data_IF_705088711178
#
_entry.id   IF_705088711178
#
_cell.length_a   1.000
_cell.length_b   1.000
_cell.length_c   1.000
_cell.angle_alpha   90.00
_cell.angle_beta   90.00
_cell.angle_gamma   90.00
#
_symmetry.space_group_name_H-M   'P 1'
#
loop_
_entity.id
_entity.type
_entity.pdbx_description
1 polymer ?
#
# COMPACT_ATOMS: atom_id res chain seq x y z
N UNK A 1 13.76 -3.69 15.98
CA UNK A 1 12.60 -2.60 15.99
C UNK A 1 12.99 -1.48 15.29
N UNK A 2 12.44 -0.91 14.70
CA UNK A 2 12.86 0.50 13.98
C UNK A 2 12.19 1.41 14.56
N UNK A 3 12.64 2.34 15.48
CA UNK A 3 12.31 3.47 15.93
C UNK A 3 13.53 4.94 15.94
N UNK A 4 13.18 5.86 14.71
CA UNK A 4 13.20 6.91 14.54
C UNK A 4 12.01 7.07 14.82
N UNK A 5 11.72 7.91 15.74
CA UNK A 5 10.23 8.69 16.48
C UNK A 5 10.43 10.11 16.89
N UNK A 6 10.07 10.77 16.03
CA UNK A 6 10.04 12.10 16.29
C UNK A 6 9.07 12.67 18.23
N UNK A 7 9.77 12.42 19.06
CA UNK A 7 9.18 12.82 20.34
C UNK A 7 9.42 14.95 20.49
N UNK A 8 8.17 15.05 20.58
CA UNK A 8 8.19 16.90 20.72
C UNK A 8 9.27 17.81 19.41
N UNK A 9 8.78 17.09 18.56
CA UNK A 9 9.28 17.51 16.99
C UNK A 9 10.50 18.16 16.91
N UNK A 10 11.31 17.14 18.13
CA UNK A 10 13.18 16.87 17.63
C UNK A 10 13.44 15.80 17.19
N UNK A 11 14.08 15.13 15.88
CA UNK A 11 14.77 14.34 15.82
C UNK A 11 15.64 14.23 16.97
N UNK A 12 15.56 13.04 17.33
CA UNK A 12 16.69 12.46 18.29
C UNK A 12 17.81 11.87 17.41
N UNK A 13 18.59 11.85 17.97
CA UNK A 13 19.77 11.32 17.29
C UNK A 13 19.54 9.60 16.92
N UNK A 14 19.79 8.87 15.71
CA UNK A 14 19.27 7.68 15.65
C UNK A 14 20.45 6.68 16.15
N UNK A 15 19.97 5.75 17.33
CA UNK A 15 20.74 4.80 17.03
C UNK A 15 20.69 3.33 16.46
N UNK A 16 21.88 2.85 16.47
CA UNK A 16 22.18 2.24 15.20
C UNK A 16 20.78 0.56 15.90
N UNK A 17 20.58 0.28 15.26
CA UNK A 17 19.49 -1.13 15.40
C UNK A 17 20.42 -2.58 14.71
N UNK A 18 20.33 -3.57 15.70
CA UNK A 18 21.09 -4.70 15.38
C UNK A 18 20.15 -5.60 14.78
N UNK A 19 19.55 -6.02 13.79
CA UNK A 19 19.24 -7.13 12.87
C UNK A 19 19.81 -8.62 13.53
N UNK A 20 19.28 -9.46 13.43
CA UNK A 20 19.53 -11.16 13.34
C UNK A 20 18.68 -11.47 12.13
N UNK A 21 19.68 -12.37 11.23
CA UNK A 21 18.91 -12.58 10.14
C UNK A 21 19.75 -13.99 9.46
N UNK A 22 19.03 -15.40 9.55
CA UNK A 22 19.59 -16.44 9.02
C UNK A 22 20.97 -16.48 9.78
N UNK A 23 20.87 -16.05 11.29
CA UNK A 23 22.71 -16.57 11.71
C UNK A 23 23.49 -15.44 11.53
N UNK A 24 23.32 -14.10 10.68
CA UNK A 24 24.00 -12.95 10.58
C UNK A 24 23.53 -11.49 11.09
N UNK A 25 23.97 -10.93 11.71
CA UNK A 25 23.51 -9.71 12.60
C UNK A 25 24.50 -8.64 11.70
N UNK A 26 23.09 -7.81 11.66
CA UNK A 26 23.05 -6.87 10.70
C UNK A 26 23.25 -4.95 11.65
N UNK A 27 24.02 -4.38 11.29
CA UNK A 27 23.45 -2.79 12.03
C UNK A 27 22.70 -1.83 10.70
N UNK A 28 22.26 -1.47 11.38
CA UNK A 28 21.20 -1.02 10.65
C UNK A 28 21.09 0.46 11.20
N UNK A 29 21.19 1.69 10.42
CA UNK A 29 21.41 3.13 10.87
C UNK A 29 20.98 3.63 10.01
N UNK A 30 20.06 4.70 10.57
CA UNK A 30 19.38 5.66 9.65
C UNK A 30 20.39 6.70 9.51
N UNK A 31 20.36 7.46 7.88
CA UNK A 31 21.35 8.15 8.17
C UNK A 31 20.71 9.47 7.45
N UNK A 32 19.38 9.54 6.96
CA UNK A 32 18.49 10.66 7.28
C UNK A 32 17.14 10.75 7.42
N UNK A 33 16.08 11.38 7.32
CA UNK A 33 14.75 11.25 7.63
C UNK A 33 13.92 12.55 7.46
N UNK A 34 13.14 12.56 6.69
CA UNK A 34 12.04 13.91 6.13
C UNK A 34 10.70 13.31 5.80
N UNK A 35 9.99 14.82 6.43
CA UNK A 35 8.46 14.76 6.11
C UNK A 35 8.50 15.42 4.72
N UNK A 36 8.21 14.70 3.76
CA UNK A 36 7.95 15.45 2.57
C UNK A 36 6.80 16.13 2.22
N UNK A 37 7.20 17.48 2.85
CA UNK A 37 5.85 18.50 2.66
C UNK A 37 6.87 19.43 1.79
N UNK A 38 5.66 20.13 0.84
CA UNK A 38 6.03 21.00 -0.20
C UNK A 38 5.99 22.41 -0.13
N UNK A 39 6.10 23.43 -0.37
CA UNK A 39 5.97 24.92 -0.17
C UNK A 39 4.35 25.26 0.39
N UNK A 40 3.61 24.82 0.16
CA UNK A 40 2.00 25.16 -0.08
C UNK A 40 1.45 23.97 1.16
N UNK A 41 2.65 23.16 2.29
CA UNK A 41 2.46 22.76 3.48
C UNK A 41 1.78 21.34 3.14
N UNK A 42 0.90 21.04 2.22
CA UNK A 42 0.70 19.47 1.52
C UNK A 42 1.93 18.24 1.78
N UNK A 43 1.68 17.41 2.73
CA UNK A 43 2.65 16.59 2.32
C UNK A 43 2.24 15.64 1.93
N UNK A 44 3.12 14.57 1.56
CA UNK A 44 3.07 13.09 0.51
C UNK A 44 4.06 13.60 -0.70
N UNK A 45 4.40 14.69 -1.16
CA UNK A 45 4.95 15.48 -1.79
C UNK A 45 5.95 14.49 -2.69
N UNK A 46 5.83 14.11 -3.60
CA UNK A 46 6.96 13.22 -4.50
C UNK A 46 7.62 13.88 -5.08
N UNK A 47 7.88 15.22 -5.40
CA UNK A 47 8.91 16.36 -5.76
C UNK A 47 9.78 16.38 -4.92
N UNK A 48 9.18 16.96 -3.75
CA UNK A 48 10.23 17.11 -2.70
C UNK A 48 10.95 15.83 -2.07
N UNK A 49 10.32 14.59 -2.20
CA UNK A 49 11.14 13.29 -2.07
C UNK A 49 12.33 12.61 -3.01
N UNK A 50 12.07 13.70 -4.33
CA UNK A 50 12.47 13.70 -5.49
C UNK A 50 14.25 14.34 -5.33
N UNK A 51 13.98 15.82 -4.29
CA UNK A 51 14.69 16.91 -4.28
C UNK A 51 15.90 16.11 -2.72
N UNK A 52 14.87 15.25 -1.80
CA UNK A 52 15.87 15.35 -0.81
C UNK A 52 16.64 13.99 -0.68
N UNK A 53 16.78 12.73 -1.96
CA UNK A 53 17.26 12.11 -2.40
C UNK A 53 18.66 12.53 -3.07
N UNK A 54 18.52 13.67 -3.81
CA UNK A 54 19.79 14.59 -4.59
C UNK A 54 20.21 15.21 -3.24
N UNK A 55 19.48 15.86 -2.14
CA UNK A 55 20.57 16.27 -0.91
C UNK A 55 21.21 15.12 0.03
N UNK A 56 20.84 14.08 0.17
CA UNK A 56 21.01 12.89 0.80
C UNK A 56 22.33 12.34 0.08
N UNK A 57 22.07 12.48 -0.94
CA UNK A 57 23.31 11.33 -1.93
C UNK A 57 24.51 12.74 -1.91
N UNK A 58 24.42 13.74 -2.05
CA UNK A 58 25.55 14.63 -1.95
C UNK A 58 26.38 14.87 -0.26
N UNK A 59 25.66 14.04 0.53
CA UNK A 59 26.43 14.02 1.94
C UNK A 59 26.66 13.28 1.88
N UNK A 60 25.61 11.87 1.97
CA UNK A 60 25.95 10.57 2.59
C UNK A 60 26.59 9.22 1.10
N UNK A 61 26.60 9.81 0.11
CA UNK A 61 26.94 9.09 -1.05
C UNK A 61 26.86 7.65 -1.36
N UNK A 62 28.03 6.90 -1.53
CA UNK A 62 27.52 5.23 -1.47
C UNK A 62 27.52 4.74 0.60
N UNK A 63 27.33 5.71 1.16
CA UNK A 63 26.81 4.53 2.28
C UNK A 63 25.66 4.58 2.36
N UNK A 64 24.13 5.12 1.59
CA UNK A 64 23.27 4.83 1.32
C UNK A 64 23.04 3.48 0.75
N UNK A 65 22.27 2.36 1.73
CA UNK A 65 22.13 1.16 1.23
C UNK A 65 20.82 0.62 1.56
N UNK A 66 19.84 1.61 1.41
CA UNK A 66 18.39 1.36 1.24
C UNK A 66 17.77 2.48 1.61
N UNK A 67 16.67 2.83 0.22
CA UNK A 67 15.49 4.35 0.63
C UNK A 67 13.97 3.46 0.97
N UNK A 68 13.67 3.71 2.45
CA UNK A 68 12.26 3.36 2.74
C UNK A 68 10.86 4.36 2.82
N UNK A 69 10.21 4.18 2.22
CA UNK A 69 9.31 5.72 1.93
C UNK A 69 8.41 5.03 2.16
N UNK A 70 7.12 6.05 2.89
CA UNK A 70 5.85 6.05 3.36
C UNK A 70 4.48 5.72 2.79
N UNK A 71 4.76 6.09 1.80
CA UNK A 71 3.96 5.56 0.52
C UNK A 71 5.14 5.25 -1.41
N UNK A 72 4.31 4.79 -2.18
CA UNK A 72 5.25 4.64 -3.41
C UNK A 72 5.18 5.50 -4.11
N UNK A 73 4.29 6.65 -4.34
CA UNK A 73 4.74 7.88 -5.30
C UNK A 73 5.94 8.57 -4.63
N UNK A 74 6.15 8.74 -3.29
CA UNK A 74 7.36 9.52 -2.88
C UNK A 74 8.76 8.09 -3.57
N UNK A 75 8.66 7.45 -3.14
CA UNK A 75 8.98 6.23 -2.86
C UNK A 75 10.01 6.07 -4.54
N UNK A 76 8.90 6.32 -5.65
CA UNK A 76 9.27 6.02 -7.01
C UNK A 76 10.05 7.30 -7.48
N UNK A 77 9.61 8.48 -6.70
CA UNK A 77 9.97 9.74 -7.19
C UNK A 77 11.92 9.48 -6.80
N UNK A 78 12.05 9.29 -5.45
CA UNK A 78 13.81 8.88 -5.21
C UNK A 78 14.51 7.57 -6.03
N UNK A 79 13.42 6.72 -5.87
CA UNK A 79 13.70 5.58 -6.93
C UNK A 79 14.51 5.97 -8.42
N UNK A 80 13.43 6.73 -9.36
CA UNK A 80 13.65 7.27 -10.29
C UNK A 80 15.28 8.76 -10.63
N UNK A 81 14.96 9.31 -9.56
CA UNK A 81 15.90 10.16 -9.46
C UNK A 81 17.51 9.64 -8.85
N UNK A 82 17.54 8.48 -8.27
CA UNK A 82 18.72 8.28 -8.48
C UNK A 82 18.70 6.33 -7.77
N UNK A 83 18.19 5.98 -7.01
CA UNK A 83 18.22 4.74 -6.71
C UNK A 83 18.12 3.76 -7.71
N UNK A 84 17.79 4.28 -8.66
CA UNK A 84 17.70 2.75 -9.84
C UNK A 84 19.38 2.96 -10.35
N UNK A 85 19.44 4.05 -10.78
CA UNK A 85 21.11 3.69 -11.29
C UNK A 85 22.52 3.46 -10.25
N UNK A 86 21.90 3.35 -9.01
CA UNK A 86 22.85 3.12 -8.65
C UNK A 86 22.50 1.88 -7.45
N UNK A 87 21.75 1.22 -7.85
CA UNK A 87 21.27 -0.12 -7.40
C UNK A 87 20.82 -0.40 -6.16
N UNK A 88 20.50 0.69 -5.72
CA UNK A 88 19.38 1.00 -4.26
C UNK A 88 18.58 0.40 -4.35
N UNK A 89 18.10 -0.52 -3.34
CA UNK A 89 16.83 -0.91 -3.05
C UNK A 89 15.73 0.06 -2.40
N UNK A 90 14.73 0.44 -3.06
CA UNK A 90 13.56 1.42 -2.44
C UNK A 90 12.45 0.39 -2.13
N UNK A 91 12.04 0.92 -0.65
CA UNK A 91 10.43 0.15 -0.39
C UNK A 91 9.78 1.19 -0.63
N UNK A 92 8.58 0.66 -0.73
CA UNK A 92 7.30 1.78 -0.79
C UNK A 92 5.97 1.63 0.06
N UNK A 93 4.56 2.08 -0.15
CA UNK A 93 3.69 1.28 0.85
C UNK A 93 2.25 1.99 -0.32
N UNK A 94 1.58 0.91 -0.53
CA UNK A 94 0.13 1.28 -1.20
C UNK A 94 -0.04 0.63 -2.80
N UNK A 95 1.03 -0.19 -3.24
CA UNK A 95 1.62 -1.20 -4.20
C UNK A 95 0.70 -0.17 -5.79
N UNK A 96 1.22 0.71 -5.76
CA UNK A 96 0.74 1.74 -7.28
C UNK A 96 1.22 0.54 -7.89
N UNK A 97 0.26 0.78 -9.56
CA UNK A 97 0.66 0.02 -10.49
C UNK A 97 2.59 0.00 -11.37
N UNK A 98 2.64 1.38 -10.71
CA UNK A 98 4.03 1.86 -11.67
C UNK A 98 5.08 1.54 -10.37
N UNK A 99 5.10 1.43 -9.50
CA UNK A 99 5.80 0.53 -8.28
C UNK A 99 5.83 -0.94 -8.39
N UNK A 100 4.79 -0.94 -8.37
CA UNK A 100 4.85 -2.48 -8.82
C UNK A 100 5.71 -3.22 -9.81
N UNK A 101 5.77 -2.34 -10.83
CA UNK A 101 6.16 -3.07 -12.31
C UNK A 101 7.36 -2.44 -12.38
N UNK A 102 7.66 -1.40 -11.45
CA UNK A 102 9.37 -1.21 -11.11
C UNK A 102 10.14 -2.22 -10.58
N UNK A 103 9.35 -3.33 -9.62
CA UNK A 103 10.02 -4.19 -9.13
C UNK A 103 11.21 -4.56 -10.17
N UNK A 104 10.51 -5.23 -11.39
CA UNK A 104 11.49 -6.09 -12.25
C UNK A 104 12.54 -4.96 -12.81
N UNK A 105 12.55 -4.05 -12.33
CA UNK A 105 13.45 -3.17 -12.72
C UNK A 105 14.67 -2.44 -11.69
N UNK A 106 14.58 -3.37 -10.21
CA UNK A 106 15.10 -3.26 -9.18
C UNK A 106 14.82 -2.27 -8.06
N UNK A 107 12.92 -1.83 -8.06
CA UNK A 107 12.83 -1.57 -6.93
C UNK A 107 12.34 -2.80 -6.09
N UNK A 108 12.87 -2.35 -4.89
CA UNK A 108 13.14 -3.41 -3.68
C UNK A 108 11.44 -3.97 -3.28
N UNK A 109 10.37 -3.51 -3.11
CA UNK A 109 8.66 -4.00 -3.10
C UNK A 109 8.02 -2.89 -2.61
N UNK A 110 6.79 -3.03 -2.49
CA UNK A 110 6.09 -2.14 -1.74
C UNK A 110 5.19 -2.97 -0.80
N UNK A 111 3.79 -2.78 -0.14
CA UNK A 111 3.30 -3.40 0.52
C UNK A 111 1.52 -3.05 -0.01
N UNK A 112 0.87 -4.20 -0.19
CA UNK A 112 -0.90 -3.76 -0.71
C UNK A 112 -1.34 -3.72 0.43
N UNK A 113 -2.12 -2.58 0.67
CA UNK A 113 -3.25 -2.30 1.63
C UNK A 113 -4.59 -3.10 1.30
N UNK A 114 -4.45 -3.45 0.25
CA UNK A 114 -5.62 -4.39 -0.06
C UNK A 114 -7.11 -3.33 0.11
N UNK A 115 -6.80 -2.42 -0.82
CA UNK A 115 -7.75 -1.60 -1.11
C UNK A 115 -9.19 -1.91 -0.88
N UNK A 116 -9.37 -2.88 -2.37
CA UNK A 116 -10.15 -3.68 -2.78
C UNK A 116 -11.30 -4.08 -1.74
N UNK A 117 -10.39 -4.76 -0.85
CA UNK A 117 -10.69 -5.75 0.04
C UNK A 117 -11.57 -4.85 1.15
N UNK A 118 -10.46 -3.38 1.32
CA UNK A 118 -11.77 -2.07 2.63
C UNK A 118 -12.57 -2.14 1.90
N UNK A 119 -12.68 -1.87 0.74
CA UNK A 119 -13.96 -1.05 -0.44
C UNK A 119 -14.97 -2.13 0.09
N UNK A 120 -15.02 -3.61 -0.06
CA UNK A 120 -15.73 -4.57 -0.37
C UNK A 120 -16.25 -4.18 1.49
N UNK A 121 -15.88 -4.50 2.36
CA UNK A 121 -15.95 -4.33 3.50
C UNK A 121 -16.70 -3.40 3.96
N UNK A 122 -16.32 -2.30 3.81
CA UNK A 122 -17.16 -0.75 4.14
C UNK A 122 -18.24 -0.90 3.12
N UNK A 123 -18.65 -0.93 1.99
CA UNK A 123 -19.86 -1.27 1.55
C UNK A 123 -20.37 -2.45 1.99
N UNK A 124 -20.26 -3.50 2.35
CA UNK A 124 -21.13 -4.40 2.81
C UNK A 124 -21.40 -3.97 4.16
N UNK A 125 -20.60 -3.62 5.52
CA UNK A 125 -21.29 -2.78 6.45
C UNK A 125 -22.51 -2.19 6.28
N UNK A 126 -21.76 -0.95 5.68
CA UNK A 126 -22.98 0.04 5.43
C UNK A 126 -24.38 -0.49 4.80
N UNK A 127 -23.83 -1.30 3.70
CA UNK A 127 -25.41 -2.15 3.36
C UNK A 127 -26.40 -2.75 4.02
N UNK A 128 -25.86 -3.06 4.82
CA UNK A 128 -26.08 -3.78 6.01
C UNK A 128 -26.71 -3.37 7.14
N UNK A 129 -25.98 -1.89 7.63
CA UNK A 129 -26.71 -1.25 8.34
C UNK A 129 -28.20 -0.57 7.89
N UNK A 130 -27.97 -0.38 7.00
CA UNK A 130 -29.39 0.71 6.20
C UNK A 130 -30.13 -0.07 6.21
N UNK A 131 -29.98 -1.88 5.69
CA UNK A 131 -31.02 -2.92 5.54
C UNK A 131 -31.30 -3.35 6.63
N UNK A 132 -31.09 -3.02 7.83
CA UNK A 132 -31.03 -3.07 9.51
C UNK A 132 -31.03 -4.65 9.84
N UNK A 133 -30.33 -5.27 9.07
CA UNK A 133 -29.72 -6.34 9.67
C UNK A 133 -28.02 -6.45 10.38
N UNK A 134 -27.63 -7.73 10.60
CA UNK A 134 -26.20 -7.54 11.42
C UNK A 134 -25.65 -7.24 10.52
N UNK A 135 -24.31 -6.78 11.23
CA UNK A 135 -23.35 -5.97 10.57
C UNK A 135 -22.65 -6.94 9.68
N UNK A 136 -22.35 -7.85 10.11
CA UNK A 136 -21.60 -9.28 9.83
C UNK A 136 -22.10 -10.03 8.62
N UNK A 137 -23.54 -10.11 8.66
CA UNK A 137 -24.22 -10.74 7.38
C UNK A 137 -23.38 -10.76 5.85
N UNK A 138 -23.68 -12.28 5.15
CA UNK A 138 -22.83 -12.14 4.23
C UNK A 138 -21.16 -11.72 4.01
N UNK A 139 -20.52 -11.41 5.41
CA UNK A 139 -18.89 -11.17 5.23
C UNK A 139 -18.28 -12.66 5.30
N UNK A 140 -17.46 -12.91 4.81
CA UNK A 140 -16.42 -14.44 4.81
C UNK A 140 -17.58 -15.51 4.55
N UNK A 141 -19.16 -15.27 3.95
CA UNK A 141 -20.00 -16.25 3.17
C UNK A 141 -19.35 -16.05 1.89
N UNK A 142 -19.53 -17.56 1.13
CA UNK A 142 -19.62 -17.33 -0.63
C UNK A 142 -20.88 -16.19 -1.08
N UNK A 143 -20.67 -15.93 -1.72
CA UNK A 143 -22.45 -15.34 -2.79
C UNK A 143 -22.43 -16.30 -3.69
N UNK A 144 -23.71 -16.16 -4.51
CA UNK A 144 -24.19 -16.72 -5.13
C UNK A 144 -22.88 -16.93 -6.61
N UNK A 145 -22.08 -16.78 -6.67
CA UNK A 145 -21.05 -16.24 -7.76
C UNK A 145 -19.49 -17.43 -6.84
N UNK A 146 -19.65 -17.60 -5.82
CA UNK A 146 -19.05 -18.66 -5.06
C UNK A 146 -17.42 -17.93 -4.73
N UNK A 147 -17.76 -16.29 -4.66
CA UNK A 147 -17.09 -15.74 -3.89
C UNK A 147 -16.60 -15.31 -2.64
N UNK A 148 -15.67 -15.03 -1.80
CA UNK A 148 -15.68 -15.41 -0.70
C UNK A 148 -14.65 -14.16 -0.24
N UNK A 149 -14.72 -13.71 0.76
CA UNK A 149 -13.25 -12.78 1.44
C UNK A 149 -12.83 -14.02 2.47
N UNK A 150 -12.07 -14.45 2.70
CA UNK A 150 -11.29 -15.43 3.62
C UNK A 150 -10.88 -14.78 5.07
N UNK A 151 -11.81 -14.88 6.10
CA UNK A 151 -11.15 -14.35 7.33
C UNK A 151 -10.04 -14.79 7.80
N UNK A 152 -8.79 -14.25 8.53
CA UNK A 152 -7.15 -13.81 8.31
C UNK A 152 -6.38 -14.29 7.25
N UNK A 153 -6.99 -14.57 5.89
CA UNK A 153 -5.92 -14.45 4.96
C UNK A 153 -6.38 -12.97 4.19
N UNK A 154 -7.62 -12.58 4.02
CA UNK A 154 -7.62 -11.36 3.49
C UNK A 154 -8.32 -10.17 4.28
N UNK A 155 -8.95 -10.30 5.55
CA UNK A 155 -9.38 -9.74 6.39
C UNK A 155 -9.04 -10.30 8.25
N UNK A 156 -9.24 -9.46 8.85
CA UNK A 156 -9.64 -9.99 10.68
C UNK A 156 -10.50 -9.56 10.90
N UNK A 157 -11.51 -9.22 12.06
CA UNK A 157 -12.10 -8.73 12.76
C UNK A 157 -12.18 -8.54 14.20
N UNK A 158 -11.78 -7.40 14.61
CA UNK A 158 -11.63 -7.15 15.95
C UNK A 158 -13.18 -6.90 16.95
N UNK A 159 -13.47 -7.95 17.61
CA UNK A 159 -15.13 -7.31 18.87
C UNK A 159 -14.56 -6.29 19.50
N UNK A 160 -13.37 -6.33 20.09
CA UNK A 160 -13.30 -5.16 21.44
C UNK A 160 -13.06 -3.72 20.44
N UNK A 161 -12.82 -3.60 18.61
CA UNK A 161 -12.73 -2.66 18.17
C UNK A 161 -14.26 -2.30 17.35
N UNK A 162 -14.73 -3.24 17.14
CA UNK A 162 -15.66 -3.54 16.40
C UNK A 162 -15.54 -2.94 14.69
N UNK A 163 -14.35 -3.58 14.49
CA UNK A 163 -13.80 -2.84 13.25
C UNK A 163 -13.24 -4.37 12.74
N UNK A 164 -13.45 -4.11 10.75
CA UNK A 164 -12.62 -4.39 9.98
C UNK A 164 -11.86 -4.78 9.60
N UNK A 165 -10.48 -5.33 9.74
CA UNK A 165 -9.14 -4.66 8.99
C UNK A 165 -8.62 -5.72 7.81
N UNK A 166 -8.57 -5.01 6.51
CA UNK A 166 -8.14 -5.82 5.38
C UNK A 166 -6.52 -6.05 6.06
N UNK A 167 -5.98 -7.03 5.26
CA UNK A 167 -5.13 -7.28 5.66
C UNK A 167 -3.43 -6.92 4.91
N UNK A 168 -2.44 -6.58 4.97
CA UNK A 168 -1.88 -5.80 4.18
C UNK A 168 -1.04 -7.33 3.65
N UNK A 169 -0.16 -7.52 2.61
CA UNK A 169 0.25 -7.90 1.81
C UNK A 169 2.05 -7.48 0.96
N UNK A 170 2.61 -7.81 1.57
CA UNK A 170 4.17 -7.78 0.94
C UNK A 170 4.13 -8.45 -0.58
N UNK A 171 4.51 -7.04 -1.44
CA UNK A 171 4.34 -7.38 -2.44
C UNK A 171 6.21 -6.89 -2.73
N UNK A 172 6.94 -8.20 -3.61
CA UNK A 172 8.18 -8.32 -3.60
C UNK A 172 8.26 -8.93 -4.97
N UNK A 173 9.53 -9.11 -5.16
CA UNK A 173 9.97 -10.02 -6.58
C UNK A 173 9.38 -11.15 -6.86
N UNK A 174 9.52 -11.79 -5.56
CA UNK A 174 8.57 -13.33 -5.27
C UNK A 174 6.62 -13.38 -6.33
N UNK A 175 5.98 -12.57 -6.05
CA UNK A 175 4.94 -12.18 -6.45
C UNK A 175 4.41 -11.17 -6.64
N UNK A 176 5.07 -10.00 -7.22
CA UNK A 176 4.43 -8.71 -7.98
C UNK A 176 3.93 -9.70 -9.50
N UNK A 177 3.92 -9.73 -9.99
CA UNK A 177 3.20 -10.73 -11.15
C UNK A 177 1.65 -10.73 -10.43
N UNK A 178 1.23 -11.00 -9.16
CA UNK A 178 0.01 -11.11 -9.07
C UNK A 178 -0.84 -10.12 -8.89
N UNK A 179 0.04 -8.43 -8.78
CA UNK A 179 -0.12 -7.70 -8.73
C UNK A 179 -0.21 -7.10 -10.25
N UNK A 180 0.22 -7.54 -11.23
CA UNK A 180 0.27 -6.38 -12.68
C UNK A 180 -0.52 -6.94 -13.37
N UNK A 181 -1.07 -8.56 -13.10
CA UNK A 181 -1.96 -8.81 -13.78
C UNK A 181 -3.68 -8.39 -13.14
N UNK A 182 -4.33 -6.99 -14.02
CA UNK A 182 -5.65 -6.47 -13.69
C UNK A 182 -6.68 -7.67 -13.36
N UNK A 183 -7.05 -8.57 -14.48
CA UNK A 183 -7.72 -9.98 -14.42
C UNK A 183 -7.76 -10.52 -13.15
N UNK A 184 -6.42 -11.02 -12.55
CA UNK A 184 -6.32 -11.27 -10.77
C UNK A 184 -7.00 -10.72 -9.92
N UNK A 185 -6.59 -9.14 -9.94
CA UNK A 185 -7.30 -7.92 -8.91
C UNK A 185 -8.66 -7.68 -8.75
N UNK A 186 -9.14 -7.94 -10.27
CA UNK A 186 -10.48 -7.85 -10.59
C UNK A 186 -11.34 -9.10 -10.56
N UNK A 187 -10.23 -10.22 -10.77
CA UNK A 187 -11.44 -11.55 -10.44
C UNK A 187 -11.69 -12.18 -9.19
N UNK A 188 -11.19 -11.36 -8.41
CA UNK A 188 -11.55 -11.60 -6.53
C UNK A 188 -13.17 -11.31 -5.97
N UNK A 189 -13.13 -9.82 -6.77
CA UNK A 189 -14.54 -9.31 -6.79
C UNK A 189 -15.53 -8.88 -7.72
N UNK A 190 -14.73 -8.85 -9.51
CA UNK A 190 -15.73 -8.91 -10.29
C UNK A 190 -16.48 -9.22 -11.25
N UNK A 191 -15.87 -11.04 -10.70
CA UNK A 191 -16.39 -12.13 -11.73
C UNK A 191 -17.99 -12.30 -10.26
N UNK A 192 -18.03 -11.53 -9.41
CA UNK A 192 -19.41 -11.59 -8.44
C UNK A 192 -20.38 -10.34 -8.78
N UNK A 193 -20.33 -9.56 -9.85
CA UNK A 193 -21.35 -9.05 -10.24
C UNK A 193 -22.31 -9.58 -10.90
N UNK A 194 -23.42 -10.20 -10.18
CA UNK A 194 -24.77 -11.31 -11.05
C UNK A 194 -25.03 -9.71 -12.09
N UNK A 195 -24.86 -9.84 -13.32
CA UNK A 195 -25.65 -9.00 -13.94
C UNK A 195 -27.33 -8.70 -14.34
N UNK A 196 -27.75 -9.29 -13.51
CA UNK A 196 -29.43 -9.21 -13.11
C UNK A 196 -29.34 -7.91 -12.40
N UNK A 197 -28.58 -8.33 -11.07
CA UNK A 197 -28.82 -6.93 -10.04
C UNK A 197 -27.84 -5.43 -10.63
N UNK A 198 -28.82 -4.87 -11.02
CA UNK A 198 -28.23 -3.71 -12.05
C UNK A 198 -27.81 -2.19 -11.18
N UNK A 199 -28.41 -2.06 -9.77
CA UNK A 199 -28.04 -1.75 -8.62
C UNK A 199 -26.63 -1.49 -8.12
N UNK A 200 -26.80 -2.82 -7.37
CA UNK A 200 -25.51 -3.46 -6.82
C UNK A 200 -24.04 -3.08 -7.63
N UNK A 201 -24.29 -3.55 -9.47
CA UNK A 201 -23.40 -3.87 -10.24
C UNK A 201 -22.71 -2.28 -10.30
N UNK A 202 -23.83 -1.07 -10.45
CA UNK A 202 -23.24 0.39 -10.69
C UNK A 202 -22.69 0.69 -9.64
N UNK A 203 -22.67 0.52 -8.59
CA UNK A 203 -21.90 0.92 -7.51
C UNK A 203 -20.33 0.02 -7.11
N UNK A 204 -20.22 -0.94 -7.38
CA UNK A 204 -18.99 -1.68 -7.32
C UNK A 204 -18.22 -1.39 -8.66
N UNK A 205 -18.93 -1.05 -9.87
CA UNK A 205 -18.34 -0.78 -10.98
C UNK A 205 -17.63 0.53 -10.99
N UNK A 206 -17.85 1.50 -10.29
CA UNK A 206 -18.29 2.89 -9.93
C UNK A 206 -16.73 3.39 -9.14
N UNK A 207 -16.60 2.24 -7.96
CA UNK A 207 -15.25 1.84 -7.17
C UNK A 207 -14.03 1.62 -7.71
N UNK A 208 -14.35 0.37 -8.53
CA UNK A 208 -13.49 0.22 -9.60
C UNK A 208 -12.59 1.05 -10.47
N UNK A 209 -13.69 1.23 -11.24
CA UNK A 209 -13.26 2.66 -12.32
C UNK A 209 -12.67 3.33 -11.99
N UNK A 210 -12.76 3.68 -10.33
CA UNK A 210 -12.62 5.17 -9.75
C UNK A 210 -10.83 4.27 -9.47
N UNK A 211 -10.29 3.96 -9.38
CA UNK A 211 -8.90 3.19 -8.96
C UNK A 211 -7.93 3.43 -10.30
N UNK A 212 -8.82 3.12 -11.55
CA UNK A 212 -8.00 3.23 -12.98
C UNK A 212 -8.35 5.12 -13.64
N UNK A 213 -9.39 5.46 -13.09
CA UNK A 213 -10.19 6.75 -13.83
C UNK A 213 -10.89 7.43 -13.02
N UNK A 214 -10.01 7.85 -12.01
CA UNK A 214 -10.94 9.07 -10.90
C UNK A 214 -11.57 10.19 -11.93
N UNK A 215 -11.50 10.22 -13.00
CA UNK A 215 -12.18 11.79 -14.15
C UNK A 215 -13.64 11.06 -15.50
N UNK A 216 -13.33 10.37 -15.38
CA UNK A 216 -14.36 9.75 -16.64
C UNK A 216 -15.79 8.76 -15.65
N UNK A 217 -16.23 9.28 -14.67
CA UNK A 217 -17.66 9.30 -14.70
C UNK A 217 -18.76 9.83 -15.33
N UNK A 218 -19.14 9.70 -16.64
CA UNK A 218 -20.05 10.02 -17.52
C UNK A 218 -21.53 8.95 -16.72
N UNK A 219 -21.95 9.93 -15.71
CA UNK A 219 -23.37 9.68 -15.31
C UNK A 219 -24.49 9.10 -16.57
#
# INVERSE_FOLDING_TARGET
>A
MWCSYNVDGKSKAVQDATLEVNGKTYTVRELASQEMKNSAGATWDAATAGNAIGTWTASFGKQIDVVVSNNDGMGMSMFNAWAKDNKVPTFGYDANSDAVAAIAEGYGGTISQHADVQAYLTLRVLRNALDGVDIDTGIGTPDDAGNSLTKDEDYRYSEEERSYYALNVAVTADNYKDFTDSTKIYDKVSKKLDSSKSAEKKVWLNIYNASDNFLSSTY
#
